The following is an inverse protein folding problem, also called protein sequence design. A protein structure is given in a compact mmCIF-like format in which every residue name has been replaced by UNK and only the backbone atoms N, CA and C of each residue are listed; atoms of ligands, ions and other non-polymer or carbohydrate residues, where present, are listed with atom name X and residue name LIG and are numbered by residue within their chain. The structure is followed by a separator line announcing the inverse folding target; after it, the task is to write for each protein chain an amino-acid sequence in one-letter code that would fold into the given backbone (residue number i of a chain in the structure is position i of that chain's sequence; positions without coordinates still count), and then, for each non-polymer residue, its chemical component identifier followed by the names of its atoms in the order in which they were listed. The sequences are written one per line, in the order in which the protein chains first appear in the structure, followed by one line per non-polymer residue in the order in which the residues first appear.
data_IF_934150245041
#
_entry.id   IF_934150245041
#
_cell.length_a   1.000
_cell.length_b   1.000
_cell.length_c   1.000
_cell.angle_alpha   90.00
_cell.angle_beta   90.00
_cell.angle_gamma   90.00
#
_symmetry.space_group_name_H-M   'P 1'
#
loop_
_entity.id
_entity.type
_entity.pdbx_description
1 polymer ?
#
# COMPACT_ATOMS: atom_id res chain seq x y z
N UNK A 1 55.21 -45.34 27.20
CA UNK A 1 55.14 -44.63 26.53
C UNK A 1 55.58 -43.27 25.43
N UNK A 2 55.27 -43.36 24.05
CA UNK A 2 54.61 -43.56 22.95
C UNK A 2 54.13 -42.10 23.72
N UNK A 3 54.01 -41.47 22.19
CA UNK A 3 54.44 -40.95 20.69
C UNK A 3 55.18 -39.65 20.44
N UNK A 4 56.97 -39.65 19.73
CA UNK A 4 56.74 -39.25 18.42
C UNK A 4 56.84 -37.61 18.20
N UNK A 5 57.62 -37.02 17.45
CA UNK A 5 58.52 -36.71 16.65
C UNK A 5 57.67 -36.12 15.36
N UNK A 6 57.74 -34.70 14.80
CA UNK A 6 59.23 -34.72 13.59
C UNK A 6 58.94 -33.33 12.94
N UNK A 7 59.77 -32.16 13.12
CA UNK A 7 60.95 -31.44 11.98
C UNK A 7 60.35 -31.54 10.71
N UNK A 8 60.44 -30.19 9.81
CA UNK A 8 60.71 -29.47 8.88
C UNK A 8 60.74 -30.60 7.36
N UNK A 9 60.10 -29.87 6.32
CA UNK A 9 60.88 -29.10 5.28
C UNK A 9 60.20 -28.71 3.76
N UNK A 10 60.91 -27.78 3.20
CA UNK A 10 60.42 -27.05 2.00
C UNK A 10 60.56 -28.06 0.89
N UNK A 11 59.68 -27.86 -0.30
CA UNK A 11 59.79 -28.11 -1.35
C UNK A 11 58.55 -27.92 -2.38
N UNK A 12 58.18 -27.02 -3.38
CA UNK A 12 58.91 -26.65 -4.02
C UNK A 12 58.59 -27.20 -5.71
N UNK A 13 58.08 -26.57 -6.26
CA UNK A 13 58.05 -26.95 -8.24
C UNK A 13 56.76 -27.31 -8.42
N UNK A 14 55.78 -26.96 -9.46
CA UNK A 14 56.19 -26.60 -10.46
C UNK A 14 54.76 -25.63 -10.75
N UNK A 15 55.47 -24.22 -11.58
CA UNK A 15 55.65 -24.12 -12.97
C UNK A 15 53.94 -23.81 -13.90
N UNK A 16 53.77 -23.02 -13.85
CA UNK A 16 54.36 -21.74 -14.71
C UNK A 16 53.33 -20.76 -15.57
N UNK A 17 53.91 -19.47 -15.23
CA UNK A 17 53.47 -18.58 -16.84
C UNK A 17 52.08 -18.35 -17.08
N UNK A 18 51.46 -17.27 -16.89
CA UNK A 18 52.24 -16.30 -17.95
C UNK A 18 51.12 -15.31 -17.54
N UNK A 19 51.69 -14.16 -16.92
CA UNK A 19 50.82 -12.70 -17.00
C UNK A 19 51.59 -12.12 -18.43
N UNK A 20 51.11 -12.35 -20.00
CA UNK A 20 50.95 -11.56 -20.91
C UNK A 20 49.47 -11.94 -21.49
N UNK A 21 49.15 -10.48 -21.26
CA UNK A 21 49.04 -8.99 -22.04
C UNK A 21 48.41 -9.44 -23.20
N UNK A 22 47.25 -8.98 -23.41
CA UNK A 22 46.27 -8.42 -23.98
C UNK A 22 45.97 -8.85 -25.20
N UNK A 23 44.52 -8.38 -25.45
CA UNK A 23 44.06 -7.85 -26.94
C UNK A 23 44.23 -9.50 -27.90
N UNK A 24 43.61 -10.69 -27.76
CA UNK A 24 43.44 -11.62 -28.30
C UNK A 24 41.95 -12.49 -28.65
N UNK A 25 40.94 -11.89 -27.50
CA UNK A 25 39.70 -11.66 -28.34
C UNK A 25 39.15 -10.46 -28.74
N UNK A 26 39.99 -10.30 -30.37
CA UNK A 26 39.24 -9.77 -31.90
C UNK A 26 37.98 -9.42 -31.17
N UNK A 27 37.50 -8.02 -31.76
CA UNK A 27 36.40 -7.59 -31.88
C UNK A 27 35.77 -8.45 -32.83
N UNK A 28 35.19 -9.45 -32.07
CA UNK A 28 34.20 -9.96 -32.61
C UNK A 28 33.16 -9.11 -31.68
N UNK A 29 32.17 -8.45 -33.02
CA UNK A 29 30.96 -8.53 -32.66
C UNK A 29 30.05 -9.17 -31.38
N UNK A 30 30.37 -8.92 -30.31
CA UNK A 30 29.24 -9.51 -29.77
C UNK A 30 27.79 -9.49 -30.06
N UNK A 31 26.97 -10.48 -30.90
CA UNK A 31 25.64 -10.16 -30.95
C UNK A 31 24.93 -10.05 -30.10
N UNK A 32 24.41 -8.98 -29.86
CA UNK A 32 23.61 -8.63 -28.66
C UNK A 32 22.04 -9.48 -28.40
N UNK A 33 22.21 -10.85 -29.67
CA UNK A 33 21.22 -11.81 -29.46
C UNK A 33 21.71 -12.49 -28.26
N UNK A 34 23.21 -12.57 -27.82
CA UNK A 34 23.59 -13.53 -26.91
C UNK A 34 23.73 -12.75 -25.77
N UNK A 35 23.36 -11.34 -25.19
CA UNK A 35 23.15 -10.98 -24.30
C UNK A 35 22.06 -11.46 -23.01
N UNK A 36 22.26 -11.69 -22.30
CA UNK A 36 23.07 -11.20 -21.09
C UNK A 36 24.24 -12.43 -21.01
N UNK A 37 24.51 -13.80 -21.56
CA UNK A 37 25.45 -13.63 -21.77
C UNK A 37 26.98 -13.43 -22.26
N UNK A 38 27.82 -13.29 -21.60
CA UNK A 38 28.36 -14.01 -20.71
C UNK A 38 28.21 -13.36 -19.23
N UNK A 39 27.53 -12.53 -18.88
CA UNK A 39 27.81 -11.57 -17.61
C UNK A 39 26.57 -12.43 -16.76
N UNK A 40 25.48 -13.03 -17.49
CA UNK A 40 24.54 -13.86 -15.99
C UNK A 40 25.15 -15.58 -16.15
N UNK A 41 25.38 -15.87 -15.59
CA UNK A 41 25.51 -17.42 -15.19
C UNK A 41 25.41 -18.38 -14.36
N UNK A 42 24.52 -19.07 -14.23
CA UNK A 42 23.57 -20.08 -13.28
C UNK A 42 22.68 -18.78 -11.97
N UNK A 43 22.13 -18.26 -13.19
CA UNK A 43 21.19 -17.12 -12.18
C UNK A 43 22.05 -15.95 -11.18
N UNK A 44 23.54 -16.04 -11.72
CA UNK A 44 24.08 -14.64 -11.03
C UNK A 44 24.71 -13.85 -12.23
N UNK A 45 24.89 -13.15 -12.05
CA UNK A 45 25.88 -11.78 -12.20
C UNK A 45 27.29 -12.09 -11.86
N UNK A 46 28.33 -12.50 -13.06
CA UNK A 46 29.10 -12.77 -13.21
C UNK A 46 30.57 -11.98 -13.95
N UNK A 47 30.73 -10.99 -13.40
CA UNK A 47 31.18 -9.73 -13.62
C UNK A 47 31.45 -8.46 -12.52
N UNK A 48 32.54 -7.53 -13.02
CA UNK A 48 32.75 -6.29 -11.90
C UNK A 48 32.72 -5.73 -12.77
N UNK A 49 31.33 -4.19 -12.75
CA UNK A 49 31.25 -2.88 -13.41
C UNK A 49 32.48 -2.34 -12.41
N UNK A 50 33.08 -1.09 -13.14
CA UNK A 50 34.40 -0.40 -12.85
C UNK A 50 33.91 0.80 -13.40
N UNK A 51 33.67 2.10 -12.71
CA UNK A 51 33.55 3.53 -12.44
C UNK A 51 34.82 3.61 -12.13
N UNK A 52 35.48 4.89 -12.56
CA UNK A 52 36.80 5.65 -12.71
C UNK A 52 36.42 7.16 -11.60
N UNK A 53 37.19 6.80 -11.04
CA UNK A 53 37.17 8.39 -9.75
C UNK A 53 37.06 9.62 -10.38
N UNK A 54 37.01 9.79 -11.75
CA UNK A 54 37.11 10.64 -12.54
C UNK A 54 35.90 10.75 -13.75
N UNK A 55 35.35 9.95 -13.68
CA UNK A 55 34.24 9.50 -14.68
C UNK A 55 33.07 10.34 -14.58
N UNK A 56 32.59 10.83 -15.81
CA UNK A 56 31.59 12.00 -15.33
C UNK A 56 30.25 10.82 -15.23
N UNK A 57 29.30 12.31 -14.64
CA UNK A 57 27.92 11.46 -14.25
C UNK A 57 27.39 11.24 -14.64
N UNK A 58 27.18 11.37 -16.17
CA UNK A 58 26.37 10.66 -17.01
C UNK A 58 27.06 8.47 -17.04
N UNK A 59 28.09 8.70 -16.88
CA UNK A 59 29.07 7.41 -17.23
C UNK A 59 28.66 6.47 -15.76
N UNK A 60 28.89 7.27 -14.61
CA UNK A 60 28.21 6.26 -13.42
C UNK A 60 26.85 6.18 -13.26
N UNK A 61 25.82 7.02 -13.78
CA UNK A 61 24.34 6.35 -14.42
C UNK A 61 24.22 5.51 -15.20
N UNK A 62 25.11 5.23 -16.26
CA UNK A 62 25.22 3.95 -17.48
C UNK A 62 25.45 3.18 -17.04
N UNK A 63 26.48 3.14 -15.75
CA UNK A 63 26.75 1.84 -14.96
C UNK A 63 25.76 1.44 -14.40
N UNK A 64 24.65 2.15 -13.58
CA UNK A 64 23.69 1.76 -12.65
C UNK A 64 22.75 1.21 -13.46
N UNK A 65 22.41 1.61 -14.95
CA UNK A 65 21.51 1.18 -15.74
C UNK A 65 21.93 -0.22 -16.13
N UNK A 66 23.08 -0.25 -16.53
CA UNK A 66 23.34 -1.78 -16.90
C UNK A 66 24.03 -2.37 -15.96
N UNK A 67 23.91 -2.36 -14.63
CA UNK A 67 23.36 -3.33 -13.43
C UNK A 67 22.25 -3.91 -13.25
N UNK A 68 21.58 -2.69 -13.26
CA UNK A 68 19.60 -2.95 -12.85
C UNK A 68 19.31 -4.18 -14.09
N UNK A 69 19.57 -3.57 -15.37
CA UNK A 69 19.36 -4.30 -16.46
C UNK A 69 20.05 -6.19 -16.78
N UNK A 70 21.06 -5.88 -15.76
CA UNK A 70 21.47 -7.65 -15.59
C UNK A 70 20.85 -8.21 -14.40
N UNK A 71 20.73 -7.11 -13.58
CA UNK A 71 19.99 -7.82 -12.12
C UNK A 71 18.62 -8.45 -12.68
N UNK A 72 18.28 -7.66 -13.46
CA UNK A 72 16.92 -8.04 -14.25
C UNK A 72 16.94 -9.57 -14.79
N UNK A 73 18.25 -9.60 -15.88
CA UNK A 73 18.42 -10.49 -16.49
C UNK A 73 18.75 -12.08 -15.41
N UNK A 74 19.24 -11.80 -14.16
CA UNK A 74 19.33 -13.14 -13.34
C UNK A 74 18.24 -13.31 -12.75
N UNK A 75 17.08 -12.34 -12.64
CA UNK A 75 15.71 -13.06 -11.96
C UNK A 75 14.90 -13.91 -13.03
N UNK A 76 15.36 -13.84 -14.68
CA UNK A 76 14.65 -14.86 -15.50
C UNK A 76 15.50 -16.30 -15.26
N UNK A 77 16.21 -16.30 -14.26
CA UNK A 77 16.66 -18.06 -14.27
C UNK A 77 15.96 -18.61 -13.51
N UNK A 78 15.00 -19.64 -13.68
CA UNK A 78 13.95 -20.44 -13.25
C UNK A 78 14.09 -20.77 -11.66
N UNK A 79 13.21 -20.08 -10.61
CA UNK A 79 12.90 -20.30 -9.54
C UNK A 79 12.04 -19.29 -9.22
N UNK A 80 10.67 -19.73 -8.59
CA UNK A 80 9.64 -19.14 -8.12
C UNK A 80 10.20 -18.96 -6.57
N UNK A 81 10.63 -17.23 -6.93
CA UNK A 81 11.53 -16.52 -5.55
C UNK A 81 10.58 -15.81 -5.22
N UNK A 82 9.38 -16.51 -4.52
CA UNK A 82 7.92 -15.16 -3.69
C UNK A 82 9.24 -13.86 -3.80
N UNK A 83 8.66 -12.92 -4.28
CA UNK A 83 9.13 -11.97 -3.67
C UNK A 83 8.71 -11.55 -2.52
N UNK A 84 9.56 -11.19 -1.71
CA UNK A 84 9.78 -10.93 -0.05
C UNK A 84 9.14 -9.88 0.15
N UNK A 85 7.77 -9.31 -0.19
CA UNK A 85 7.98 -7.78 -0.10
C UNK A 85 7.75 -7.85 1.51
N UNK A 86 8.14 -7.38 2.71
CA UNK A 86 8.14 -7.09 4.41
C UNK A 86 6.78 -6.69 4.41
N UNK A 87 6.44 -7.32 5.45
CA UNK A 87 5.34 -6.54 5.72
C UNK A 87 4.11 -7.60 6.70
N UNK A 88 3.14 -7.45 6.24
CA UNK A 88 1.86 -8.34 6.34
C UNK A 88 1.16 -8.11 5.36
N UNK A 89 1.40 -9.33 4.09
CA UNK A 89 1.13 -9.26 2.71
C UNK A 89 -0.04 -10.68 2.03
N UNK A 90 -0.65 -10.08 1.76
CA UNK A 90 -1.79 -10.77 0.94
C UNK A 90 -1.34 -10.90 -0.93
N UNK A 91 -0.78 -12.04 -1.14
CA UNK A 91 -0.67 -12.62 -2.64
C UNK A 91 -2.07 -12.60 -3.09
N UNK A 92 -2.52 -11.42 -4.07
CA UNK A 92 -3.39 -11.66 -4.88
C UNK A 92 -3.41 -13.03 -5.64
N UNK A 93 -4.24 -14.42 -5.06
CA UNK A 93 -4.44 -15.60 -6.25
C UNK A 93 -5.01 -16.32 -4.48
N UNK A 94 -5.35 -17.36 -5.56
CA UNK A 94 -5.83 -18.57 -4.81
C UNK A 94 -5.45 -19.99 -5.19
N UNK A 95 -5.56 -21.09 -4.35
CA UNK A 95 -5.08 -22.22 -4.88
C UNK A 95 -4.92 -22.78 -6.34
N UNK A 96 -6.40 -22.10 -6.52
CA UNK A 96 -6.91 -22.59 -8.15
C UNK A 96 -6.66 -20.95 -9.26
N UNK A 97 -6.89 -20.02 -8.91
CA UNK A 97 -6.63 -18.87 -9.95
C UNK A 97 -5.93 -18.05 -9.04
N UNK A 98 -5.00 -17.26 -10.35
CA UNK A 98 -3.87 -16.22 -10.19
C UNK A 98 -4.24 -15.12 -10.79
N UNK A 99 -4.22 -13.92 -10.91
CA UNK A 99 -3.82 -12.71 -11.54
C UNK A 99 -3.35 -12.89 -12.55
N UNK A 100 -4.06 -13.17 -14.09
CA UNK A 100 -3.24 -13.30 -14.96
C UNK A 100 -3.60 -11.91 -15.89
N UNK A 101 -2.78 -11.89 -16.99
CA UNK A 101 -2.85 -10.50 -18.33
C UNK A 101 -4.05 -10.97 -18.49
N UNK A 102 -5.00 -9.27 -18.57
CA UNK A 102 -6.55 -9.42 -19.20
C UNK A 102 -6.09 -9.40 -20.85
N UNK A 103 -7.74 -10.44 -21.18
CA UNK A 103 -7.38 -10.61 -22.49
C UNK A 103 -8.89 -10.42 -23.03
N UNK A 104 -8.32 -8.91 -23.66
CA UNK A 104 -9.55 -7.89 -24.43
C UNK A 104 -9.94 -8.65 -25.66
N UNK A 105 -11.20 -9.24 -25.84
CA UNK A 105 -11.27 -10.22 -26.85
C UNK A 105 -12.66 -9.62 -27.76
N UNK A 106 -12.08 -8.17 -28.01
CA UNK A 106 -12.55 -7.28 -28.87
C UNK A 106 -14.49 -6.86 -28.70
N UNK A 107 -15.27 -7.93 -28.74
CA UNK A 107 -16.47 -7.77 -28.14
C UNK A 107 -16.82 -8.39 -26.41
N UNK A 108 -15.72 -9.13 -26.03
CA UNK A 108 -16.22 -9.86 -24.47
C UNK A 108 -14.68 -9.22 -23.86
N UNK A 109 -14.87 -8.43 -22.75
CA UNK A 109 -14.08 -7.75 -21.94
C UNK A 109 -14.00 -8.69 -20.86
N UNK A 110 -13.29 -9.66 -21.06
CA UNK A 110 -13.12 -11.33 -19.92
C UNK A 110 -11.41 -10.78 -18.95
N UNK A 111 -11.51 -9.48 -18.52
CA UNK A 111 -10.78 -9.00 -17.39
C UNK A 111 -10.77 -9.96 -16.64
N UNK A 112 -9.43 -10.26 -16.03
CA UNK A 112 -9.69 -10.50 -14.64
C UNK A 112 -9.29 -9.81 -13.79
N UNK A 113 -9.48 -9.34 -13.28
CA UNK A 113 -9.53 -8.01 -11.94
C UNK A 113 -8.93 -8.88 -10.90
N UNK A 114 -8.49 -7.97 -9.95
CA UNK A 114 -8.31 -8.55 -8.41
C UNK A 114 -9.96 -9.07 -7.98
N UNK A 115 -11.28 -7.95 -8.17
CA UNK A 115 -12.32 -8.39 -7.86
C UNK A 115 -12.53 -9.67 -8.32
N UNK A 116 -12.21 -10.53 -8.91
CA UNK A 116 -12.85 -11.35 -9.77
C UNK A 116 -11.64 -12.78 -9.04
N UNK A 117 -10.32 -12.48 -8.43
CA UNK A 117 -9.75 -13.19 -7.77
C UNK A 117 -10.26 -13.97 -6.36
N UNK A 118 -10.63 -12.44 -5.69
CA UNK A 118 -11.48 -12.98 -4.40
C UNK A 118 -12.55 -13.71 -4.42
N UNK A 119 -12.94 -14.62 -3.96
CA UNK A 119 -13.99 -15.19 -3.85
C UNK A 119 -15.21 -14.52 -3.51
N UNK A 120 -15.57 -14.05 -2.52
CA UNK A 120 -16.09 -13.37 -1.82
C UNK A 120 -15.37 -11.58 -2.44
N UNK A 121 -14.97 -11.14 -3.09
CA UNK A 121 -15.00 -9.86 -3.06
C UNK A 121 -14.30 -8.75 -1.93
N UNK A 122 -14.11 -9.75 -0.98
CA UNK A 122 -12.97 -8.91 -0.37
C UNK A 122 -11.83 -9.87 0.26
N UNK A 123 -10.82 -9.37 1.13
CA UNK A 123 -9.98 -10.12 2.23
C UNK A 123 -9.96 -9.54 3.66
N UNK A 124 -9.93 -10.31 4.63
CA UNK A 124 -9.87 -9.73 5.85
C UNK A 124 -8.51 -10.81 6.52
N UNK A 125 -8.81 -10.26 7.91
CA UNK A 125 -7.71 -10.47 9.04
C UNK A 125 -6.66 -12.19 8.55
N UNK A 126 -7.70 -12.90 7.63
CA UNK A 126 -7.21 -14.43 7.13
C UNK A 126 -6.06 -14.25 6.50
N UNK A 127 -6.23 -13.41 5.75
CA UNK A 127 -4.96 -12.34 4.33
C UNK A 127 -4.16 -11.93 4.74
N UNK A 128 -4.68 -10.72 6.18
CA UNK A 128 -4.23 -9.51 6.80
C UNK A 128 -4.06 -9.64 7.96
N UNK A 129 -3.92 -10.51 8.95
CA UNK A 129 -3.34 -10.64 10.29
C UNK A 129 -3.49 -9.67 10.74
N UNK A 130 -2.16 -8.46 10.63
CA UNK A 130 -1.89 -7.66 11.22
C UNK A 130 -2.43 -6.17 11.29
N UNK A 131 -2.86 -5.79 9.76
CA UNK A 131 -3.73 -4.90 9.14
C UNK A 131 -4.77 -4.92 8.74
N UNK A 132 -5.90 -6.32 9.18
CA UNK A 132 -7.27 -5.91 9.31
C UNK A 132 -7.35 -6.67 10.57
N UNK A 133 -6.54 -7.03 11.55
CA UNK A 133 -6.49 -7.30 12.71
C UNK A 133 -8.31 -7.05 12.89
N UNK A 134 -9.00 -7.94 13.92
CA UNK A 134 -10.30 -7.59 14.62
C UNK A 134 -9.69 -6.80 16.10
N UNK A 135 -10.91 -6.08 16.65
CA UNK A 135 -10.74 -4.99 17.89
C UNK A 135 -11.76 -5.19 18.87
N UNK A 136 -11.22 -4.48 19.68
CA UNK A 136 -12.39 -4.27 20.55
C UNK A 136 -12.31 -2.45 20.80
N UNK A 137 -13.67 -1.82 20.83
CA UNK A 137 -14.21 -0.52 21.29
C UNK A 137 -14.62 -0.62 22.67
N UNK A 138 -13.67 -0.27 23.88
CA UNK A 138 -14.42 -0.12 25.35
C UNK A 138 -15.30 1.01 25.90
N UNK A 139 -16.49 1.31 25.96
CA UNK A 139 -16.83 2.75 26.80
C UNK A 139 -17.63 2.29 27.62
N UNK A 140 -18.28 3.56 28.62
CA UNK A 140 -19.23 3.40 29.78
C UNK A 140 -20.56 2.75 29.35
N UNK A 141 -20.73 2.11 28.12
CA UNK A 141 -22.24 1.49 27.24
C UNK A 141 -21.44 -0.08 27.21
N UNK A 142 -20.34 -0.66 27.39
CA UNK A 142 -19.61 -2.05 27.19
C UNK A 142 -18.94 -2.22 26.37
N UNK A 143 -18.06 -3.41 26.11
CA UNK A 143 -17.17 -3.46 24.75
C UNK A 143 -18.33 -3.54 22.99
N UNK A 144 -17.63 -3.13 22.47
CA UNK A 144 -17.82 -3.22 20.84
C UNK A 144 -17.14 -3.81 20.21
N UNK A 145 -17.25 -5.11 20.18
CA UNK A 145 -16.11 -5.99 19.07
C UNK A 145 -16.65 -5.91 17.68
N UNK A 146 -15.43 -5.32 16.92
CA UNK A 146 -15.60 -5.15 15.45
C UNK A 146 -14.79 -6.02 14.77
N UNK A 147 -15.24 -6.49 13.42
CA UNK A 147 -14.43 -6.82 11.96
C UNK A 147 -13.65 -6.09 10.99
N UNK A 148 -12.44 -5.94 10.42
CA UNK A 148 -12.03 -5.72 9.24
C UNK A 148 -12.03 -6.19 8.34
N UNK A 149 -12.71 -5.63 7.13
CA UNK A 149 -12.72 -6.10 5.66
C UNK A 149 -12.12 -4.89 4.31
N UNK A 150 -11.37 -5.91 3.71
CA UNK A 150 -11.20 -4.94 2.73
C UNK A 150 -11.64 -5.00 1.19
N UNK A 151 -12.53 -4.24 0.35
CA UNK A 151 -13.53 -5.06 -0.56
C UNK A 151 -13.05 -4.59 -1.55
N UNK A 152 -12.40 -5.70 -3.00
CA UNK A 152 -12.65 -5.36 -4.31
C UNK A 152 -14.04 -5.91 -4.97
N UNK A 153 -14.75 -4.63 -5.18
CA UNK A 153 -15.82 -5.48 -5.98
C UNK A 153 -15.89 -4.92 -7.58
N UNK A 154 -15.15 -3.65 -7.77
CA UNK A 154 -15.37 -3.65 -9.03
C UNK A 154 -14.29 -4.15 -10.55
N UNK A 155 -14.88 -5.02 -10.84
CA UNK A 155 -14.69 -6.26 -12.40
C UNK A 155 -13.73 -5.05 -13.21
N UNK A 156 -14.12 -4.09 -13.38
CA UNK A 156 -14.26 -3.12 -14.53
C UNK A 156 -12.40 -1.80 -14.21
N UNK A 157 -11.86 -2.77 -13.46
CA UNK A 157 -10.76 -2.09 -12.67
C UNK A 157 -9.63 -3.09 -12.11
N UNK A 158 -8.58 -2.34 -11.54
CA UNK A 158 -7.57 -3.82 -10.73
C UNK A 158 -6.79 -4.70 -12.04
N UNK A 159 -6.73 -4.80 -12.86
CA UNK A 159 -6.55 -5.96 -13.61
C UNK A 159 -4.97 -5.33 -14.98
N UNK A 160 -4.41 -6.84 -14.73
CA UNK A 160 -3.03 -6.31 -15.95
C UNK A 160 -3.34 -5.87 -17.43
N UNK A 161 -2.67 -4.90 -18.11
CA UNK A 161 -3.10 -5.51 -19.44
C UNK A 161 -1.51 -4.81 -19.70
N UNK A 162 -1.67 -4.67 -21.49
CA UNK A 162 -0.28 -4.59 -22.13
C UNK A 162 -0.40 -3.54 -23.11
N UNK A 163 -0.06 -2.34 -22.85
CA UNK A 163 -0.60 -0.90 -23.11
C UNK A 163 0.34 -0.07 -23.52
N UNK A 164 0.29 1.42 -23.69
CA UNK A 164 1.38 2.10 -23.50
C UNK A 164 0.36 3.43 -22.64
N UNK A 165 1.47 3.93 -22.03
CA UNK A 165 1.41 4.89 -20.96
C UNK A 165 0.79 6.37 -21.38
N UNK A 166 0.73 7.08 -20.33
CA UNK A 166 0.85 8.55 -20.47
C UNK A 166 2.14 8.71 -21.24
N UNK A 167 3.67 8.19 -20.88
CA UNK A 167 4.96 8.58 -20.64
C UNK A 167 5.19 7.99 -21.88
N UNK A 168 4.72 7.38 -22.78
CA UNK A 168 4.94 6.54 -24.36
C UNK A 168 5.47 5.32 -24.11
N UNK A 169 5.23 5.32 -22.96
CA UNK A 169 6.18 3.87 -22.56
C UNK A 169 5.01 2.32 -22.76
N UNK A 170 5.69 1.93 -23.76
CA UNK A 170 4.70 0.39 -24.23
C UNK A 170 5.34 -0.98 -22.75
N UNK A 171 4.38 -1.36 -21.97
CA UNK A 171 4.87 -2.65 -21.27
C UNK A 171 3.36 -3.02 -20.51
N UNK A 172 3.70 -4.04 -20.09
CA UNK A 172 2.72 -4.55 -19.15
C UNK A 172 2.69 -3.79 -17.80
N UNK A 173 0.97 -3.51 -17.36
CA UNK A 173 0.97 -2.94 -16.39
C UNK A 173 -0.01 -3.37 -15.51
N UNK A 174 -0.23 -2.83 -13.98
CA UNK A 174 -1.37 -3.37 -13.70
C UNK A 174 -2.18 -1.80 -13.63
N UNK A 175 -2.98 -1.97 -13.91
CA UNK A 175 -3.82 -0.64 -14.28
C UNK A 175 -5.27 -0.93 -13.76
N UNK A 176 -5.21 0.24 -13.24
CA UNK A 176 -6.52 1.25 -12.60
C UNK A 176 -7.52 2.05 -13.02
N UNK A 177 -8.63 1.82 -13.47
CA UNK A 177 -9.46 3.19 -14.71
C UNK A 177 -9.90 4.36 -13.47
N UNK A 178 -9.61 5.74 -14.34
CA UNK A 178 -10.17 6.34 -13.64
C UNK A 178 -11.90 6.37 -13.60
N UNK A 179 -11.92 6.78 -12.37
CA UNK A 179 -13.54 7.34 -11.12
C UNK A 179 -13.86 5.71 -11.01
N UNK A 180 -13.36 4.25 -11.34
CA UNK A 180 -13.33 3.46 -10.66
C UNK A 180 -12.67 3.21 -9.30
N UNK A 181 -14.04 2.10 -8.57
CA UNK A 181 -13.60 1.75 -6.79
C UNK A 181 -12.08 0.93 -7.12
N UNK A 182 -10.77 1.10 -6.14
CA UNK A 182 -9.83 0.98 -6.32
C UNK A 182 -10.16 -0.08 -5.20
N UNK A 183 -10.10 -0.24 -4.18
CA UNK A 183 -10.84 -0.44 -2.73
C UNK A 183 -11.97 -0.30 -1.69
N UNK A 184 -12.41 -0.65 -1.26
CA UNK A 184 -13.33 0.02 -0.18
C UNK A 184 -13.08 -1.23 0.92
N UNK A 185 -12.85 0.21 2.46
CA UNK A 185 -12.51 -0.12 3.83
C UNK A 185 -13.93 -0.32 4.39
N UNK A 186 -14.03 -1.61 5.52
CA UNK A 186 -15.32 -1.70 6.03
C UNK A 186 -14.60 -2.08 7.53
N UNK A 187 -15.32 -1.24 8.38
CA UNK A 187 -15.15 -1.71 10.03
C UNK A 187 -16.28 -1.70 10.12
N UNK A 188 -16.24 -3.35 10.91
CA UNK A 188 -18.39 -3.47 11.54
C UNK A 188 -18.00 -4.19 12.81
N UNK A 189 -19.00 -3.06 13.59
CA UNK A 189 -19.19 -3.94 14.62
C UNK A 189 -20.38 -5.14 14.80
N UNK A 190 -19.61 -6.25 15.56
CA UNK A 190 -20.55 -7.21 15.52
C UNK A 190 -21.32 -7.14 17.26
N UNK A 191 -21.33 -6.09 18.03
CA UNK A 191 -22.12 -5.34 18.58
C UNK A 191 -22.03 -4.01 18.40
N UNK A 192 -22.87 -3.48 18.65
CA UNK A 192 -23.03 -1.86 18.04
C UNK A 192 -22.29 -1.19 19.08
N UNK A 193 -21.74 -0.29 18.47
CA UNK A 193 -21.15 0.71 19.58
C UNK A 193 -22.27 2.13 19.76
N UNK A 194 -22.35 2.03 20.97
CA UNK A 194 -23.63 2.71 21.65
C UNK A 194 -23.22 4.29 22.44
N UNK A 195 -23.56 5.22 22.20
CA UNK A 195 -23.46 6.40 22.92
C UNK A 195 -25.33 6.74 23.44
N UNK A 196 -25.13 7.50 24.46
CA UNK A 196 -26.03 8.73 24.60
C UNK A 196 -26.25 9.88 23.67
N UNK A 197 -27.11 10.16 23.47
CA UNK A 197 -27.38 11.62 23.05
C UNK A 197 -27.23 13.00 23.97
N UNK A 198 -26.09 13.61 24.16
CA UNK A 198 -25.47 14.62 25.19
C UNK A 198 -25.69 15.95 24.70
N UNK A 199 -26.16 17.01 25.56
CA UNK A 199 -25.64 18.44 25.47
C UNK A 199 -24.49 18.58 25.40
N UNK A 200 -23.94 20.46 25.31
CA UNK A 200 -22.47 20.33 25.37
C UNK A 200 -22.44 20.37 27.07
N UNK A 201 -23.15 20.04 27.91
CA UNK A 201 -22.56 19.60 29.45
C UNK A 201 -22.21 18.15 29.75
N UNK A 202 -22.41 17.19 28.72
CA UNK A 202 -22.82 16.33 28.91
C UNK A 202 -23.84 15.21 29.69
N UNK A 203 -24.97 16.28 29.55
CA UNK A 203 -25.61 14.99 30.34
C UNK A 203 -26.82 15.05 29.17
N UNK A 204 -27.35 13.83 29.41
CA UNK A 204 -28.52 12.97 28.46
C UNK A 204 -29.30 14.03 27.76
N UNK A 205 -29.73 14.38 26.44
CA UNK A 205 -30.72 15.50 25.36
C UNK A 205 -31.17 14.82 24.71
N UNK A 206 -32.31 14.56 24.19
CA UNK A 206 -32.84 14.57 23.21
C UNK A 206 -32.42 15.58 21.51
N UNK A 207 -32.35 16.70 21.95
CA UNK A 207 -32.17 17.32 21.30
C UNK A 207 -30.08 17.74 21.48
N UNK A 208 -29.20 17.07 21.68
CA UNK A 208 -28.30 16.77 22.06
C UNK A 208 -27.58 16.46 20.59
N UNK A 209 -26.07 16.91 20.60
CA UNK A 209 -25.49 16.81 19.41
C UNK A 209 -24.05 16.11 19.93
N UNK A 210 -23.91 15.74 21.08
CA UNK A 210 -22.59 15.13 22.00
C UNK A 210 -22.85 13.72 21.63
N UNK A 211 -21.85 13.00 21.43
CA UNK A 211 -22.06 11.48 21.56
C UNK A 211 -20.48 11.59 22.76
N UNK A 212 -20.77 11.91 23.87
CA UNK A 212 -19.57 11.84 24.93
C UNK A 212 -18.69 10.26 25.32
N UNK A 213 -20.05 8.93 24.99
CA UNK A 213 -19.43 8.08 25.15
C UNK A 213 -18.65 7.36 24.28
N UNK A 214 -18.47 7.97 22.88
CA UNK A 214 -17.63 7.18 21.92
C UNK A 214 -16.29 8.51 21.91
N UNK A 215 -16.60 9.88 22.67
CA UNK A 215 -15.04 10.18 22.51
C UNK A 215 -14.29 9.96 23.20
N UNK A 216 -13.00 9.69 23.09
CA UNK A 216 -11.41 9.60 23.90
C UNK A 216 -11.39 7.65 23.40
N UNK A 217 -12.16 7.59 22.89
CA UNK A 217 -11.82 5.72 22.61
C UNK A 217 -11.36 5.62 21.71
N UNK A 218 -10.08 4.33 21.46
CA UNK A 218 -9.48 4.24 20.43
C UNK A 218 -9.90 2.97 19.73
N UNK A 219 -9.57 3.47 18.37
CA UNK A 219 -9.75 2.37 17.56
C UNK A 219 -8.76 2.11 16.61
N UNK A 220 -8.64 0.88 16.06
CA UNK A 220 -7.45 0.62 15.09
C UNK A 220 -8.08 0.57 13.70
N UNK A 221 -7.12 0.73 12.40
CA UNK A 221 -8.13 0.61 11.20
C UNK A 221 -6.81 0.45 10.43
N UNK A 222 -6.89 -0.27 9.90
CA UNK A 222 -5.46 -0.93 8.63
C UNK A 222 -4.01 -0.91 9.88
N UNK A 223 -4.09 -1.45 10.69
CA UNK A 223 -3.14 -1.43 11.98
C UNK A 223 -3.07 -0.39 12.18
N UNK A 224 -3.82 0.80 12.13
CA UNK A 224 -3.29 1.85 12.56
C UNK A 224 -4.27 2.07 13.77
N UNK A 225 -3.60 2.72 14.56
CA UNK A 225 -4.32 3.42 15.84
C UNK A 225 -4.72 4.91 15.99
N UNK A 226 -6.22 5.52 16.03
CA UNK A 226 -6.81 6.38 15.89
C UNK A 226 -7.00 6.34 17.59
N UNK A 227 -7.26 7.61 17.89
CA UNK A 227 -8.49 8.02 19.19
C UNK A 227 -9.47 8.52 18.47
N UNK A 228 -10.61 8.55 18.75
CA UNK A 228 -12.42 9.41 18.57
C UNK A 228 -12.05 10.69 19.42
N UNK A 229 -11.44 11.60 19.17
CA UNK A 229 -11.06 12.91 19.95
C UNK A 229 -12.62 13.78 19.81
N UNK A 230 -13.55 13.14 18.79
CA UNK A 230 -14.76 14.52 18.41
C UNK A 230 -15.64 13.53 17.99
N UNK A 231 -16.65 13.18 18.53
CA UNK A 231 -17.88 13.09 18.24
C UNK A 231 -19.12 13.39 18.20
N UNK A 232 -19.93 13.69 17.30
CA UNK A 232 -20.90 14.76 16.79
C UNK A 232 -22.35 14.45 15.98
N UNK A 233 -23.29 14.21 16.35
CA UNK A 233 -24.36 14.54 15.41
C UNK A 233 -23.78 15.99 14.78
N UNK A 234 -24.33 15.55 13.41
CA UNK A 234 -24.29 16.81 12.61
C UNK A 234 -24.90 18.35 13.32
N UNK A 235 -26.41 17.88 13.65
CA UNK A 235 -27.28 19.07 14.07
C UNK A 235 -28.54 18.47 15.23
N UNK A 236 -28.81 19.20 16.15
CA UNK A 236 -30.06 18.78 16.57
C UNK A 236 -31.44 18.06 16.02
N UNK A 237 -31.66 17.91 14.12
CA UNK A 237 -32.85 17.30 13.95
C UNK A 237 -32.08 16.46 12.75
N UNK A 238 -32.30 14.97 12.04
CA UNK A 238 -31.89 14.30 11.39
C UNK A 238 -30.64 13.27 12.43
N UNK A 239 -30.02 12.75 11.90
CA UNK A 239 -29.27 11.34 11.82
C UNK A 239 -28.04 11.29 11.58
N UNK A 240 -27.22 12.69 10.78
CA UNK A 240 -25.72 12.82 10.52
C UNK A 240 -25.13 12.40 11.89
N UNK A 241 -23.59 12.52 11.18
CA UNK A 241 -22.81 12.35 12.08
C UNK A 241 -21.14 12.93 12.06
N UNK A 242 -20.84 13.09 12.67
CA UNK A 242 -18.81 13.75 12.22
C UNK A 242 -18.41 13.14 13.77
N UNK A 243 -17.15 12.09 13.03
CA UNK A 243 -16.19 11.79 13.89
C UNK A 243 -14.49 12.41 13.17
N UNK A 244 -13.80 12.80 14.47
CA UNK A 244 -12.57 13.46 14.25
C UNK A 244 -12.23 12.27 14.84
N UNK A 245 -11.18 11.95 14.12
CA UNK A 245 -9.87 10.92 15.15
C UNK A 245 -8.80 11.86 14.81
N UNK A 246 -7.48 11.15 15.87
CA UNK A 246 -6.50 11.08 15.86
C UNK A 246 -5.47 10.29 16.14
N UNK A 247 -4.72 10.17 14.82
CA UNK A 247 -3.39 8.70 14.76
C UNK A 247 -2.52 9.67 15.22
N UNK A 248 -1.31 9.60 15.79
CA UNK A 248 0.25 9.87 16.02
C UNK A 248 1.51 9.00 16.80
N UNK A 249 2.26 9.34 16.55
CA UNK A 249 3.28 8.94 17.26
C UNK A 249 3.47 9.10 18.99
N UNK A 250 3.05 10.39 19.55
CA UNK A 250 2.81 10.35 20.99
C UNK A 250 1.68 11.00 21.58
N UNK A 251 1.19 10.71 22.43
CA UNK A 251 0.13 11.27 23.06
C UNK A 251 0.68 11.56 24.15
N UNK A 252 0.18 12.56 24.73
CA UNK A 252 0.63 13.28 26.56
C UNK A 252 0.19 14.04 26.84
N UNK A 253 -0.12 14.44 28.42
CA UNK A 253 -0.80 15.60 28.97
C UNK A 253 0.43 16.60 29.55
N UNK A 254 0.45 17.82 29.54
CA UNK A 254 1.61 18.89 29.66
C UNK A 254 0.37 19.93 30.66
N UNK A 255 1.03 20.42 31.34
CA UNK A 255 0.30 21.71 32.65
C UNK A 255 0.75 22.57 31.88
N UNK A 256 -0.34 24.08 32.01
CA UNK A 256 0.44 25.28 31.25
C UNK A 256 1.93 25.68 32.10
N UNK A 257 2.29 26.06 31.19
CA UNK A 257 4.10 26.32 31.64
C UNK A 257 4.95 25.27 31.62
N UNK A 258 4.95 24.12 31.33
CA UNK A 258 5.48 23.12 31.05
C UNK A 258 6.20 22.81 30.14
N UNK A 259 7.25 22.28 30.00
CA UNK A 259 7.96 22.15 28.72
C UNK A 259 8.48 20.53 29.33
N UNK A 260 8.66 19.75 27.99
CA UNK A 260 8.92 18.47 27.74
C UNK A 260 9.41 18.16 26.24
N UNK A 261 10.37 17.24 26.57
CA UNK A 261 10.86 16.65 25.07
C UNK A 261 10.04 15.73 24.91
N UNK A 262 10.12 15.25 23.68
CA UNK A 262 9.59 14.48 23.14
C UNK A 262 10.16 14.13 21.70
N UNK A 263 11.08 12.79 21.69
CA UNK A 263 11.63 11.88 20.38
C UNK A 263 10.66 10.88 19.63
N UNK A 264 10.41 11.87 18.22
CA UNK A 264 10.07 11.38 17.39
C UNK A 264 11.02 10.79 15.81
N UNK A 265 10.93 9.32 15.39
CA UNK A 265 11.72 8.97 14.57
C UNK A 265 13.19 9.20 15.07
N UNK A 266 13.71 9.53 15.98
CA UNK A 266 14.84 9.70 16.35
C UNK A 266 15.20 11.58 16.60
N UNK A 267 14.30 12.60 15.95
CA UNK A 267 14.47 13.77 16.38
C UNK A 267 13.82 14.45 17.33
N UNK A 268 13.83 15.11 17.99
CA UNK A 268 13.64 15.47 19.61
C UNK A 268 13.00 16.76 19.37
N UNK A 269 11.68 17.10 19.93
CA UNK A 269 11.44 18.32 19.84
C UNK A 269 10.86 18.63 21.24
N UNK A 270 10.96 20.21 21.45
CA UNK A 270 10.54 20.89 22.66
C UNK A 270 9.04 21.32 22.75
N UNK A 271 8.07 20.42 23.10
CA UNK A 271 6.82 21.22 23.80
C UNK A 271 6.47 21.58 24.94
N UNK A 272 6.14 22.80 24.97
CA UNK A 272 5.57 23.60 25.64
C UNK A 272 4.15 23.73 25.78
N UNK A 273 3.26 23.77 26.44
CA UNK A 273 1.86 24.41 27.04
C UNK A 273 2.37 25.71 27.44
N UNK A 274 1.80 27.02 26.47
CA UNK A 274 1.68 27.81 26.60
C UNK A 274 1.03 28.80 27.22
N UNK A 275 -0.11 28.28 27.17
CA UNK A 275 -1.46 28.95 27.59
C UNK A 275 -2.74 27.79 27.53
N UNK A 276 -3.67 28.25 28.61
CA UNK A 276 -4.95 27.09 28.57
C UNK A 276 -6.20 28.48 28.83
N UNK A 277 -6.83 28.26 28.01
CA UNK A 277 -8.04 28.79 28.83
C UNK A 277 -9.27 27.71 28.81
N UNK A 278 -10.41 28.03 29.20
CA UNK A 278 -11.97 27.67 29.13
C UNK A 278 -11.97 26.45 28.09
N UNK A 279 -11.79 27.03 26.67
CA UNK A 279 -12.22 25.92 25.38
C UNK A 279 -10.85 26.29 24.41
N UNK A 280 -10.08 26.26 24.94
CA UNK A 280 -8.52 26.13 24.12
C UNK A 280 -7.39 26.51 24.47
N UNK A 281 -6.09 25.71 23.78
CA UNK A 281 -4.84 25.96 24.24
C UNK A 281 -3.88 26.20 22.82
N UNK A 282 -2.76 26.84 23.99
CA UNK A 282 -1.67 26.84 22.92
C UNK A 282 0.19 26.18 23.05
N UNK A 283 0.54 25.53 22.16
CA UNK A 283 1.62 25.32 22.50
C UNK A 283 2.66 25.92 21.40
N UNK A 284 4.20 25.89 22.02
CA UNK A 284 5.33 26.14 21.16
C UNK A 284 5.69 25.09 21.16
N UNK A 285 6.47 24.27 19.90
CA UNK A 285 7.34 22.76 19.54
C UNK A 285 8.32 23.65 19.00
N UNK A 286 9.34 23.82 19.47
CA UNK A 286 10.87 23.73 18.92
C UNK A 286 11.08 25.08 18.50
N UNK A 287 10.00 26.19 19.33
CA UNK A 287 10.39 27.65 19.45
C UNK A 287 9.24 28.33 18.49
N UNK A 288 8.28 27.34 17.33
CA UNK A 288 7.47 27.69 17.07
C UNK A 288 5.99 27.95 17.44
N UNK A 289 5.61 28.96 17.49
CA UNK A 289 4.37 28.54 18.66
C UNK A 289 2.67 27.92 17.71
N UNK A 290 1.58 27.47 18.23
CA UNK A 290 0.57 26.95 17.57
C UNK A 290 -0.25 28.44 17.52
N UNK A 291 -1.59 28.08 16.48
CA UNK A 291 -2.66 28.81 16.37
C UNK A 291 -3.27 28.56 17.96
N UNK A 292 -4.54 29.32 18.17
CA UNK A 292 -5.46 28.80 19.41
C UNK A 292 -6.26 27.58 18.78
N UNK A 293 -5.83 26.26 19.74
CA UNK A 293 -6.55 25.36 19.23
C UNK A 293 -7.27 24.82 20.20
N UNK A 294 -8.79 24.66 19.61
CA UNK A 294 -9.49 23.68 20.40
C UNK A 294 -9.75 22.75 20.26
N UNK A 295 -10.39 21.93 21.32
CA UNK A 295 -10.33 20.35 21.23
C UNK A 295 -10.82 19.94 19.61
N UNK A 296 -10.08 19.14 19.33
CA UNK A 296 -10.54 18.32 17.95
C UNK A 296 -9.47 19.44 16.71
N UNK A 297 -8.49 20.03 17.65
CA UNK A 297 -7.90 21.12 15.76
C UNK A 297 -6.50 20.75 15.91
N UNK A 298 -5.91 20.90 15.10
CA UNK A 298 -4.86 20.43 14.41
C UNK A 298 -3.62 21.64 14.19
N UNK A 299 -2.68 21.83 14.51
CA UNK A 299 -1.82 22.78 13.84
C UNK A 299 -0.35 22.23 13.21
N UNK A 300 -0.10 22.76 11.97
CA UNK A 300 0.94 22.06 11.20
C UNK A 300 2.07 22.71 11.54
N UNK A 301 3.32 22.43 11.69
CA UNK A 301 4.76 23.08 11.78
C UNK A 301 5.11 23.81 10.48
N UNK A 302 6.27 23.91 10.64
CA UNK A 302 7.28 24.12 9.71
C UNK A 302 7.82 23.62 9.28
N UNK A 303 8.18 22.49 10.31
CA UNK A 303 8.92 21.00 9.56
C UNK A 303 8.03 20.21 9.32
N UNK A 304 6.78 20.47 9.17
CA UNK A 304 5.83 19.69 8.83
C UNK A 304 5.12 18.65 9.88
N UNK A 305 5.84 18.58 11.22
CA UNK A 305 5.08 17.90 12.60
C UNK A 305 3.88 18.47 12.21
N UNK A 306 2.83 17.71 13.14
CA UNK A 306 1.23 18.10 13.04
C UNK A 306 1.42 17.93 14.83
N UNK A 307 0.89 19.10 15.81
CA UNK A 307 0.33 18.89 16.83
C UNK A 307 -1.27 19.20 16.83
N UNK A 308 -1.91 18.31 17.46
CA UNK A 308 -2.86 18.12 18.12
C UNK A 308 -3.66 17.80 19.31
N UNK A 309 -4.71 18.72 19.37
CA UNK A 309 -5.41 19.04 21.01
C UNK A 309 -6.79 17.96 20.79
N UNK A 310 -6.77 17.08 22.04
CA UNK A 310 -7.98 16.21 22.26
C UNK A 310 -8.62 16.55 23.49
N UNK A 311 -8.08 17.05 24.37
CA UNK A 311 -9.23 17.61 25.83
C UNK A 311 -7.78 18.75 26.40
N UNK A 312 -9.08 20.01 27.12
CA UNK A 312 -8.71 20.97 27.57
C UNK A 312 -9.44 21.18 28.42
N UNK A 313 -8.52 21.02 30.03
CA UNK A 313 -9.03 21.34 31.47
C UNK A 313 -8.36 22.12 31.86
N UNK A 314 -9.70 23.54 32.39
CA UNK A 314 -9.39 24.78 32.58
C UNK A 314 -10.41 25.07 33.83
N UNK A 315 -9.39 25.38 34.90
CA UNK A 315 -10.14 25.65 36.23
C UNK A 315 -10.66 27.36 36.85
N UNK A 316 -10.48 28.05 36.64
CA UNK A 316 -11.31 29.53 37.27
C UNK A 316 -10.76 29.26 38.66
N UNK A 317 -10.23 29.04 39.09
CA UNK A 317 -9.93 29.70 40.87
C UNK A 317 -8.48 29.63 40.64
N UNK A 318 -7.99 30.41 41.82
CA UNK A 318 -6.59 30.72 42.55
C UNK A 318 -6.30 28.36 42.45
N UNK A 319 -5.67 28.23 42.18
CA UNK A 319 -4.98 26.82 42.29
C UNK A 319 -5.38 25.87 41.49
N UNK A 320 -5.93 26.39 40.37
CA UNK A 320 -7.07 25.60 39.75
C UNK A 320 -5.91 24.46 38.58
N UNK A 321 -6.12 23.63 37.87
CA UNK A 321 -5.63 22.96 36.91
C UNK A 321 -5.61 23.44 36.08
N UNK A 322 -4.93 23.92 34.85
CA UNK A 322 -4.49 23.74 33.57
C UNK A 322 -4.02 23.10 33.36
N UNK A 323 -4.41 22.47 32.35
CA UNK A 323 -3.85 21.20 31.05
C UNK A 323 -4.44 21.18 29.98
N UNK A 324 -3.42 20.85 28.85
CA UNK A 324 -3.91 20.05 27.87
C UNK A 324 -3.57 18.51 27.40
N UNK A 325 -4.47 17.24 26.74
CA UNK A 325 -3.99 16.61 26.10
C UNK A 325 -3.65 16.42 24.64
N UNK A 326 -2.63 16.32 23.95
CA UNK A 326 -1.93 16.67 23.00
C UNK A 326 -1.66 15.74 22.12
N UNK A 327 -1.57 15.56 20.64
CA UNK A 327 -0.93 14.62 20.27
C UNK A 327 0.22 15.04 19.16
N UNK A 328 1.43 14.71 19.34
CA UNK A 328 3.13 15.06 18.53
C UNK A 328 2.56 14.02 17.53
N UNK A 329 3.20 14.58 15.94
CA UNK A 329 3.18 13.60 14.69
C UNK A 329 2.08 13.34 14.61
N UNK A 330 1.03 13.88 15.15
CA UNK A 330 -0.51 14.07 14.90
C UNK A 330 -1.41 13.91 13.35
N UNK A 331 -1.98 12.47 13.42
CA UNK A 331 -2.66 12.51 11.86
C UNK A 331 -4.32 13.11 12.08
N UNK A 332 -5.15 13.89 11.51
CA UNK A 332 -6.34 13.97 12.14
C UNK A 332 -6.95 13.85 10.56
N UNK A 333 -7.74 13.02 11.06
CA UNK A 333 -9.30 11.81 10.05
C UNK A 333 -10.41 12.39 10.45
N UNK A 334 -10.83 13.51 9.36
CA UNK A 334 -12.39 13.68 9.56
C UNK A 334 -13.26 12.88 8.46
N UNK A 335 -13.75 12.03 9.50
CA UNK A 335 -15.23 11.04 8.68
C UNK A 335 -16.41 11.82 8.97
N UNK A 336 -17.30 12.27 7.63
CA UNK A 336 -18.51 13.15 8.38
C UNK A 336 -19.57 12.24 7.13
N UNK A 337 -20.56 12.10 7.74
CA UNK A 337 -21.68 11.26 7.61
C UNK A 337 -23.26 13.04 7.42
N UNK A 338 -24.30 12.37 6.59
CA UNK A 338 -24.95 13.24 6.38
C UNK A 338 -26.17 12.52 6.90
N UNK A 339 -26.17 11.09 6.88
CA UNK A 339 -27.48 10.21 6.98
C UNK A 339 -26.74 8.58 7.53
N UNK A 340 -26.54 8.42 8.67
CA UNK A 340 -26.56 6.96 9.11
C UNK A 340 -27.46 5.92 8.86
N UNK A 341 -28.86 5.97 8.05
CA UNK A 341 -29.43 4.85 7.77
C UNK A 341 -28.95 4.81 6.35
N UNK A 342 -28.61 5.30 5.66
CA UNK A 342 -28.40 4.85 4.30
C UNK A 342 -27.00 3.90 4.31
N UNK A 343 -26.43 3.62 3.51
CA UNK A 343 -25.10 2.71 2.60
C UNK A 343 -24.40 3.31 1.90
N UNK A 344 -24.37 4.35 1.37
CA UNK A 344 -23.65 5.31 1.24
C UNK A 344 -23.33 6.88 1.10
N UNK A 345 -22.29 7.74 1.00
CA UNK A 345 -21.89 8.59 1.33
C UNK A 345 -21.46 9.58 -0.02
N UNK A 346 -21.61 10.45 -0.15
CA UNK A 346 -20.64 11.77 -0.98
C UNK A 346 -19.87 12.59 0.14
N UNK A 347 -20.14 12.32 1.17
CA UNK A 347 -18.94 12.64 1.99
C UNK A 347 -17.10 12.43 1.77
N UNK A 348 -16.37 13.05 1.31
CA UNK A 348 -14.98 12.54 1.52
C UNK A 348 -14.71 12.77 2.73
N UNK A 349 -13.61 12.37 2.59
CA UNK A 349 -12.58 11.64 3.87
C UNK A 349 -11.45 13.43 3.82
N UNK A 350 -11.67 13.61 5.16
CA UNK A 350 -10.18 14.53 5.17
C UNK A 350 -9.27 14.09 6.13
N UNK A 351 -8.16 14.70 5.72
CA UNK A 351 -6.89 13.89 6.11
C UNK A 351 -5.43 15.23 6.46
N UNK A 352 -5.73 15.63 7.94
CA UNK A 352 -5.12 17.04 7.90
C UNK A 352 -5.46 17.83 7.72
N UNK A 353 -6.77 18.15 7.63
CA UNK A 353 -7.92 19.40 7.03
C UNK A 353 -7.84 19.40 6.15
N UNK A 354 -7.12 18.65 4.70
CA UNK A 354 -6.90 18.47 3.35
C UNK A 354 -7.85 17.39 2.90
N UNK A 355 -9.06 17.92 2.06
CA UNK A 355 -10.36 16.81 1.93
C UNK A 355 -9.61 16.03 0.81
N UNK A 356 -10.08 15.06 0.79
CA UNK A 356 -8.96 13.80 -0.13
C UNK A 356 -10.06 13.14 -1.45
N UNK A 357 -9.67 13.59 -2.68
CA UNK A 357 -10.65 13.20 -3.39
C UNK A 357 -10.88 11.83 -3.75
N UNK A 358 -11.74 11.20 -3.86
CA UNK A 358 -12.56 10.11 -4.32
C UNK A 358 -12.28 9.35 -3.00
N UNK A 359 -12.23 9.67 -2.08
CA UNK A 359 -12.22 8.77 -0.64
C UNK A 359 -13.09 8.95 0.10
N UNK A 360 -14.79 8.23 -0.33
CA UNK A 360 -15.81 8.80 0.09
C UNK A 360 -15.86 7.53 0.61
N UNK A 361 -16.79 8.50 2.72
CA UNK A 361 -16.72 7.92 3.90
C UNK A 361 -18.45 7.60 4.44
N UNK A 362 -18.71 6.98 4.89
CA UNK A 362 -19.99 7.17 5.91
C UNK A 362 -20.02 6.05 6.82
N UNK A 363 -21.25 6.60 7.42
CA UNK A 363 -20.62 5.31 8.77
C UNK A 363 -22.75 4.85 8.85
N UNK A 364 -22.78 3.62 9.02
CA UNK A 364 -24.24 2.94 9.19
C UNK A 364 -24.44 2.68 10.37
N UNK A 365 -25.84 3.16 11.02
CA UNK A 365 -26.08 3.47 12.29
C UNK A 365 -27.60 3.45 12.68
N UNK A 366 -27.86 3.67 13.84
CA UNK A 366 -29.51 4.12 14.14
C UNK A 366 -29.34 5.58 15.49
N UNK A 367 -29.99 6.14 15.93
CA UNK A 367 -30.36 7.01 16.07
C UNK A 367 -31.38 7.44 16.50
N UNK A 368 -31.96 7.10 17.83
CA UNK A 368 -33.21 7.47 18.05
C UNK A 368 -33.68 8.80 18.89
N UNK A 369 -32.40 9.63 19.04
CA UNK A 369 -32.21 10.82 19.99
C UNK A 369 -32.11 10.55 21.25
N UNK A 370 -32.45 9.40 21.71
CA UNK A 370 -31.31 9.79 22.97
C UNK A 370 -30.50 8.43 23.01
N UNK A 371 -30.86 7.83 22.22
CA UNK A 371 -29.15 6.94 22.26
C UNK A 371 -29.05 6.30 20.51
N UNK A 372 -27.66 6.86 20.15
CA UNK A 372 -26.89 7.16 18.90
C UNK A 372 -26.18 5.47 18.94
N UNK A 373 -26.29 5.04 17.75
CA UNK A 373 -25.34 3.70 17.59
C UNK A 373 -24.51 3.42 16.28
N UNK A 374 -23.54 3.50 16.40
CA UNK A 374 -22.65 2.67 14.92
C UNK A 374 -22.47 1.07 14.84
N UNK A 375 -23.04 1.07 13.33
CA UNK A 375 -23.34 -0.44 13.48
C UNK A 375 -22.01 -0.54 12.45
N UNK A 376 -21.38 0.66 11.51
CA UNK A 376 -20.38 0.14 10.70
C UNK A 376 -19.28 1.31 10.25
N UNK A 377 -18.20 1.69 9.64
CA UNK A 377 -17.53 2.56 9.66
C UNK A 377 -16.86 2.09 7.88
N UNK A 378 -17.30 2.71 6.61
CA UNK A 378 -17.00 2.80 5.39
C UNK A 378 -16.32 3.36 4.76
N UNK A 379 -15.06 3.52 4.32
CA UNK A 379 -14.56 4.17 3.40
C UNK A 379 -14.18 3.42 2.00
N UNK A 380 -14.77 4.02 1.02
CA UNK A 380 -14.35 3.75 -0.46
C UNK A 380 -13.90 4.45 -1.03
N UNK A 381 -12.72 4.43 -1.40
CA UNK A 381 -11.62 4.82 -2.06
C UNK A 381 -11.54 4.24 -3.80
N UNK A 382 -12.33 5.59 -4.79
CA UNK A 382 -12.10 5.34 -5.99
C UNK A 382 -10.41 5.91 -6.91
N UNK A 383 -10.57 5.41 -7.93
CA UNK A 383 -9.57 6.37 -8.67
C UNK A 383 -9.48 7.97 -8.92
N UNK A 384 -8.62 8.87 -9.18
CA UNK A 384 -9.24 10.02 -9.25
C UNK A 384 -8.51 10.04 -11.01
N UNK A 385 -7.78 9.16 -11.37
CA UNK A 385 -7.08 9.22 -12.32
C UNK A 385 -6.87 7.74 -13.25
N UNK A 386 -5.88 7.61 -14.25
CA UNK A 386 -5.78 6.47 -14.63
C UNK A 386 -4.27 6.26 -14.48
N UNK A 387 -4.28 5.06 -13.54
CA UNK A 387 -3.19 4.36 -12.68
C UNK A 387 -2.71 3.74 -13.75
N UNK A 388 -0.84 3.73 -14.31
CA UNK A 388 -0.56 2.49 -14.89
C UNK A 388 0.59 2.39 -13.78
N UNK A 389 0.30 0.97 -12.76
CA UNK A 389 1.96 0.34 -12.14
C UNK A 389 2.31 0.04 -12.59
N UNK A 390 3.33 0.03 -12.94
CA UNK A 390 4.66 -0.89 -13.77
C UNK A 390 4.92 -1.89 -13.10
N UNK A 391 5.54 -2.57 -13.43
CA UNK A 391 6.38 -4.15 -12.78
C UNK A 391 7.53 -3.86 -11.91
N UNK A 392 7.57 -4.26 -10.57
CA UNK A 392 8.39 -3.77 -9.57
C UNK A 392 7.54 -2.62 -9.02
N UNK A 393 6.55 -1.70 -9.56
CA UNK A 393 6.05 -0.42 -8.91
C UNK A 393 4.94 -0.87 -7.95
N UNK A 394 4.38 0.16 -7.17
CA UNK A 394 3.47 0.23 -6.28
C UNK A 394 2.15 1.18 -6.38
N UNK A 395 1.50 0.73 -6.09
CA UNK A 395 0.28 2.32 -6.48
C UNK A 395 0.41 3.81 -5.85
N UNK A 396 0.94 3.29 -4.48
CA UNK A 396 1.29 4.64 -3.81
C UNK A 396 2.12 5.40 -4.26
N UNK A 397 2.82 5.05 -5.42
CA UNK A 397 4.18 5.62 -6.05
C UNK A 397 4.43 6.14 -7.60
N UNK A 398 2.81 5.87 -7.86
CA UNK A 398 2.10 6.68 -8.87
C UNK A 398 2.49 7.80 -8.93
N UNK A 399 2.99 8.24 -10.11
CA UNK A 399 3.17 9.62 -10.23
C UNK A 399 1.77 10.84 -10.82
N UNK A 400 0.94 9.60 -11.14
CA UNK A 400 -0.89 10.14 -10.80
C UNK A 400 -1.31 10.37 -9.72
N UNK A 401 -1.14 9.68 -8.65
CA UNK A 401 -1.72 9.43 -7.82
C UNK A 401 -1.26 10.84 -6.90
N UNK A 402 -1.88 12.11 -6.71
CA UNK A 402 -1.41 13.34 -6.24
C UNK A 402 -1.83 13.23 -5.27
N UNK A 403 -2.19 12.25 -4.14
CA UNK A 403 -2.57 12.42 -3.12
C UNK A 403 -2.90 10.72 -2.33
N UNK A 404 -1.72 10.21 -2.12
CA UNK A 404 -1.27 8.84 -1.63
C UNK A 404 -2.10 8.33 -0.24
N UNK A 405 -2.63 9.76 0.03
CA UNK A 405 -3.67 9.57 1.50
C UNK A 405 -5.24 8.95 0.88
N UNK A 406 -5.30 8.98 -0.24
CA UNK A 406 -6.55 8.10 -0.92
C UNK A 406 -6.70 6.74 -0.44
N UNK A 407 -5.48 6.33 -0.58
CA UNK A 407 -4.97 4.74 -0.01
C UNK A 407 -5.14 4.57 1.43
N UNK A 408 -6.30 4.97 2.05
CA UNK A 408 -6.74 5.72 3.24
C UNK A 408 -5.29 5.54 4.76
N UNK A 409 -5.23 7.13 4.62
CA UNK A 409 -4.61 7.54 5.16
C UNK A 409 -2.91 6.51 5.54
N UNK A 410 -2.63 6.44 3.83
CA UNK A 410 -1.46 5.50 3.62
C UNK A 410 -1.24 4.23 4.42
N UNK A 411 -2.58 3.20 4.61
CA UNK A 411 -2.50 1.91 5.65
C UNK A 411 -2.44 1.08 5.13
N UNK A 412 -2.57 1.13 3.63
CA UNK A 412 -2.65 -0.05 2.78
C UNK A 412 -1.66 0.66 1.13
N UNK A 413 -1.24 -0.46 0.51
CA UNK A 413 -0.82 -0.53 -0.82
C UNK A 413 -0.96 -1.98 -1.72
N UNK A 414 -0.69 -1.32 -2.71
CA UNK A 414 -0.68 -2.85 -4.33
C UNK A 414 0.76 -2.90 -4.62
N UNK A 415 1.45 -3.36 -4.49
CA UNK A 415 2.61 -3.87 -5.50
C UNK A 415 2.23 -4.68 -7.21
N UNK A 416 2.49 -4.25 -7.76
CA UNK A 416 2.69 -5.32 -8.88
C UNK A 416 4.04 -5.85 -9.13
N UNK A 417 4.15 -6.97 -9.11
CA UNK A 417 5.62 -7.47 -9.07
C UNK A 417 5.97 -7.92 -10.71
N UNK A 418 5.03 -7.71 -11.90
CA UNK A 418 5.71 -8.14 -12.86
C UNK A 418 4.99 -9.42 -13.49
N UNK A 419 4.47 -10.00 -14.89
CA UNK A 419 4.48 -11.31 -15.08
C UNK A 419 5.89 -12.14 -15.01
N UNK A 420 5.07 -13.33 -14.26
CA UNK A 420 6.01 -14.26 -14.54
C UNK A 420 6.59 -14.87 -16.06
N UNK A 421 7.13 -15.19 -16.62
CA UNK A 421 7.37 -16.09 -18.04
C UNK A 421 7.10 -18.06 -17.51
N UNK A 422 6.37 -17.78 -18.51
CA UNK A 422 5.36 -19.17 -18.12
C UNK A 422 5.68 -20.58 -19.19
N UNK A 423 6.27 -21.78 -19.07
CA UNK A 423 6.71 -22.25 -20.18
C UNK A 423 5.79 -22.65 -21.70
N UNK A 424 6.54 -22.17 -22.21
CA UNK A 424 6.08 -21.66 -23.71
C UNK A 424 6.06 -23.15 -24.33
N UNK A 425 5.12 -23.46 -25.35
CA UNK A 425 5.06 -25.07 -26.15
C UNK A 425 5.90 -24.21 -27.55
N UNK A 426 6.33 -25.39 -28.26
CA UNK A 426 6.98 -24.78 -29.45
C UNK A 426 5.68 -25.51 -30.55
N UNK A 427 5.33 -24.39 -30.95
CA UNK A 427 4.19 -24.24 -32.38
C UNK A 427 5.35 -24.27 -33.87
N UNK A 428 5.36 -25.33 -34.32
CA UNK A 428 6.32 -25.41 -35.36
C UNK A 428 5.70 -25.89 -36.57
N UNK A 429 5.85 -24.86 -38.22
CA UNK A 429 5.20 -25.66 -39.60
C UNK A 429 6.13 -26.37 -40.23
N UNK A 430 6.43 -27.77 -40.53
CA UNK A 430 7.53 -28.57 -40.94
C UNK A 430 7.04 -28.91 -42.15
N UNK A 431 8.23 -29.35 -43.50
CA UNK A 431 7.65 -29.98 -44.37
C UNK A 431 7.38 -31.62 -44.09
N UNK A 432 6.96 -32.28 -44.55
CA UNK A 432 6.53 -33.52 -44.42
C UNK A 432 7.01 -34.58 -45.48
N UNK A 433 7.73 -34.57 -46.28
CA UNK A 433 8.16 -35.18 -47.51
C UNK A 433 8.12 -33.61 -48.32
N UNK A 434 8.32 -33.76 -49.71
CA UNK A 434 8.09 -32.81 -50.59
C UNK A 434 7.24 -32.09 -50.89
N UNK A 435 5.61 -32.86 -50.47
CA UNK A 435 4.49 -32.89 -50.78
C UNK A 435 3.36 -32.02 -49.68
N UNK A 436 4.35 -31.85 -48.73
CA UNK A 436 2.93 -31.65 -47.51
C UNK A 436 3.73 -30.76 -46.55
N UNK A 437 2.78 -30.26 -45.84
CA UNK A 437 3.27 -29.19 -44.45
C UNK A 437 3.03 -30.29 -43.46
N UNK A 438 3.47 -29.81 -42.70
CA UNK A 438 2.61 -30.60 -40.98
C UNK A 438 2.43 -29.29 -39.73
N UNK A 439 1.56 -28.67 -39.44
CA UNK A 439 1.96 -28.29 -38.42
C UNK A 439 1.95 -29.36 -37.13
N UNK A 440 2.99 -29.09 -36.16
CA UNK A 440 3.33 -29.22 -35.08
C UNK A 440 3.25 -28.91 -33.40
N UNK A 441 2.38 -29.15 -32.94
CA UNK A 441 2.25 -28.78 -31.41
C UNK A 441 2.11 -29.96 -30.17
N UNK A 442 2.00 -29.46 -28.98
CA UNK A 442 1.85 -30.32 -27.95
C UNK A 442 0.37 -30.29 -27.53
N UNK A 443 -0.55 -31.52 -27.17
CA UNK A 443 -1.52 -31.20 -26.93
C UNK A 443 -1.93 -31.14 -25.37
N UNK A 444 -3.25 -30.64 -24.71
CA UNK A 444 -3.31 -30.46 -23.09
C UNK A 444 -3.29 -31.70 -22.71
N UNK A 445 -2.65 -33.13 -23.10
CA UNK A 445 -1.91 -34.10 -22.05
C UNK A 445 -0.78 -34.13 -22.32
N UNK A 446 0.03 -33.42 -22.80
CA UNK A 446 1.52 -33.14 -23.13
C UNK A 446 1.73 -33.91 -24.39
N UNK A 447 0.46 -35.00 -25.31
CA UNK A 447 1.51 -35.62 -26.50
C UNK A 447 2.10 -34.46 -27.74
N UNK A 448 2.97 -34.96 -27.91
CA UNK A 448 3.34 -33.90 -29.56
C UNK A 448 2.14 -34.50 -30.47
N UNK A 449 1.03 -33.51 -31.64
CA UNK A 449 0.36 -34.08 -32.77
C UNK A 449 1.11 -33.04 -33.55
N UNK A 450 1.09 -34.34 -34.93
CA UNK A 450 1.19 -33.45 -36.32
C UNK A 450 0.21 -33.26 -37.08
N UNK A 451 -0.21 -32.39 -37.63
CA UNK A 451 -1.46 -31.77 -38.43
C UNK A 451 -1.45 -31.71 -39.78
N UNK A 452 -1.87 -32.19 -40.53
CA UNK A 452 -1.23 -31.34 -42.18
C UNK A 452 -2.35 -30.64 -42.18
N UNK A 453 -1.07 -29.78 -42.75
CA UNK A 453 -2.15 -28.09 -43.36
C UNK A 453 -1.82 -27.32 -44.38
N UNK A 454 -1.22 -28.44 -44.99
CA UNK A 454 -1.20 -28.08 -46.68
C UNK A 454 -0.82 -29.68 -47.28
N UNK A 455 -1.03 -29.58 -48.33
CA UNK A 455 -0.63 -30.39 -49.53
C UNK A 455 -0.85 -30.21 -50.61
N UNK A 456 -0.05 -30.54 -51.69
CA UNK A 456 -0.17 -30.98 -53.12
C UNK A 456 -0.90 -31.99 -53.80
N UNK A 457 -1.81 -32.13 -54.68
CA UNK A 457 -2.43 -33.41 -55.13
C UNK A 457 -2.04 -33.54 -56.48
N UNK A 458 -0.46 -33.68 -57.04
CA UNK A 458 0.40 -34.10 -57.78
C UNK A 458 2.14 -34.09 -57.51
N UNK A 459 2.39 -34.08 -58.22
CA UNK A 459 4.29 -34.63 -58.31
C UNK A 459 4.79 -32.87 -58.56
N UNK A 460 3.87 -31.82 -57.97
CA UNK A 460 4.16 -30.63 -57.82
C UNK A 460 4.79 -30.28 -56.33
N UNK A 461 6.05 -29.91 -56.21
CA UNK A 461 6.92 -29.93 -54.35
C UNK A 461 6.93 -28.56 -53.62
N UNK A 462 5.87 -29.01 -52.60
CA UNK A 462 5.85 -27.85 -51.81
C UNK A 462 7.37 -27.56 -51.44
N UNK A 463 7.76 -25.99 -51.93
CA UNK A 463 9.39 -25.92 -51.73
C UNK A 463 8.92 -24.93 -50.17
#
# INVERSE_FOLDING_TARGET
MKFRKTIKKILALGTGATMMGATLMGAMAADLANYPAPFVSGGKFSGVMVVGDNANAADVIGVTDIATSLQFAVSGAKGGSAVSVAGDVWKVGTSTKILELSENHGTVSANESIATITTQSFIDDSELPETLANGVVSNSKGDAPYEQRMYFEDTTTGFVTYVEDSDDVTADFLYFTNGRQLARYELEFTTQLESDVDDSAGSASTTGTYLTDIEDSEIEMLGQKFTIVQARRNAAAGNGVQLILMGGATRDTLLEGVTKTYTIDGKDYEVTLDFVDSNSAKFTVNGESTRDLVDGDTDKMSDGTTLGVTEILYQDYAGGVHSADFFLGAQKLEIKDTNIGDTASTQEVKVDDETIDGANAWVEGTDDNSTFKVDKIVVNMSADDDYYVPAGGKLSANPELNEPELLFTKGWDIQYAGLTQEATEEINIKASGSDKYELEFTDGSGNKVAVPIAYTSGTTNLK
#
